data_IF_504846767330
#
_entry.id   IF_504846767330
#
_cell.length_a   1.000
_cell.length_b   1.000
_cell.length_c   1.000
_cell.angle_alpha   90.00
_cell.angle_beta   90.00
_cell.angle_gamma   90.00
#
_symmetry.space_group_name_H-M   'P 1'
#
loop_
_entity.id
_entity.type
_entity.pdbx_description
1 polymer ?
#
# COMPACT_ATOMS: atom_id res chain seq x y z
N UNK A 1 33.57 27.08 -40.17
CA UNK A 1 32.50 28.40 -38.16
C UNK A 1 31.22 27.33 -38.90
N UNK A 2 30.96 26.34 -37.80
CA UNK A 2 30.28 25.20 -37.44
C UNK A 2 29.20 25.94 -36.82
N UNK A 3 27.96 26.23 -36.95
CA UNK A 3 26.83 27.18 -36.45
C UNK A 3 26.09 25.76 -35.54
N UNK A 4 26.59 25.62 -34.24
CA UNK A 4 25.58 25.05 -33.46
C UNK A 4 24.67 25.70 -32.77
N UNK A 5 23.26 25.54 -33.61
CA UNK A 5 22.25 26.03 -33.40
C UNK A 5 21.57 24.71 -32.09
N UNK A 6 22.29 25.08 -30.64
CA UNK A 6 21.67 24.69 -29.61
C UNK A 6 20.02 24.87 -29.32
N UNK A 7 19.44 25.08 -30.11
CA UNK A 7 17.34 25.46 -29.59
C UNK A 7 17.32 24.31 -28.72
N UNK A 8 17.84 24.37 -27.08
CA UNK A 8 17.72 23.59 -25.91
C UNK A 8 16.51 23.50 -25.27
N UNK A 9 14.94 23.58 -26.11
CA UNK A 9 14.07 23.53 -25.16
C UNK A 9 14.27 21.68 -24.93
N UNK A 10 14.99 20.95 -24.80
CA UNK A 10 15.41 19.35 -24.47
C UNK A 10 13.84 18.72 -23.82
N UNK A 11 12.76 19.75 -23.78
CA UNK A 11 10.98 19.19 -23.58
C UNK A 11 10.23 20.20 -23.46
N UNK A 12 9.35 19.21 -25.03
CA UNK A 12 8.15 19.98 -25.19
C UNK A 12 7.18 20.53 -24.18
N UNK A 13 6.88 21.63 -24.35
CA UNK A 13 6.03 22.22 -22.45
C UNK A 13 4.78 21.47 -22.35
N UNK A 14 4.40 20.90 -23.17
CA UNK A 14 3.32 19.90 -22.31
C UNK A 14 4.23 18.80 -21.96
N UNK A 15 4.80 18.30 -21.79
CA UNK A 15 5.87 17.21 -21.26
C UNK A 15 6.33 17.64 -19.90
N UNK A 16 6.87 19.01 -19.61
CA UNK A 16 6.83 19.54 -18.04
C UNK A 16 5.81 19.84 -17.83
N UNK A 17 4.51 20.19 -18.22
CA UNK A 17 2.96 20.87 -17.24
C UNK A 17 2.95 19.02 -17.06
N UNK A 18 3.10 18.17 -17.87
CA UNK A 18 2.56 16.66 -17.49
C UNK A 18 3.34 16.42 -16.01
N UNK A 19 5.16 16.64 -16.02
CA UNK A 19 5.59 16.35 -15.10
C UNK A 19 5.03 16.57 -13.32
N UNK A 20 5.00 18.10 -13.78
CA UNK A 20 4.86 19.02 -12.72
C UNK A 20 3.48 18.55 -11.97
N UNK A 21 2.60 18.30 -13.26
CA UNK A 21 0.99 18.11 -12.63
C UNK A 21 1.61 16.50 -11.44
N UNK A 22 2.07 15.49 -12.37
CA UNK A 22 2.26 13.95 -11.88
C UNK A 22 2.92 14.35 -10.18
N UNK A 23 3.86 15.78 -9.98
CA UNK A 23 4.69 15.81 -9.00
C UNK A 23 3.75 16.68 -8.13
N UNK A 24 2.61 17.66 -8.47
CA UNK A 24 2.12 18.18 -7.56
C UNK A 24 0.61 17.13 -6.99
N UNK A 25 0.45 16.19 -8.23
CA UNK A 25 -0.90 15.08 -7.37
C UNK A 25 0.01 13.89 -6.06
N UNK A 26 1.01 13.73 -6.45
CA UNK A 26 2.39 12.75 -5.48
C UNK A 26 2.00 13.50 -4.34
N UNK A 27 2.48 14.56 -4.13
CA UNK A 27 2.35 15.63 -2.69
C UNK A 27 1.79 16.16 -2.31
N UNK A 28 0.57 16.51 -3.00
CA UNK A 28 -1.03 16.63 -2.64
C UNK A 28 -1.67 15.24 -1.92
N UNK A 29 -1.16 14.22 -2.79
CA UNK A 29 -1.88 12.71 -2.27
C UNK A 29 -1.19 12.97 -0.56
N UNK A 30 0.02 12.42 -0.89
CA UNK A 30 0.79 12.11 0.54
C UNK A 30 0.46 13.26 1.55
N UNK A 31 0.33 14.98 1.45
CA UNK A 31 0.00 15.52 2.16
C UNK A 31 -0.89 14.72 2.80
N UNK A 32 -2.51 15.01 2.08
CA UNK A 32 -4.36 14.79 2.07
C UNK A 32 -3.95 13.37 2.78
N UNK A 33 -3.07 12.43 2.38
CA UNK A 33 -3.05 11.17 3.70
C UNK A 33 -2.19 11.19 5.09
N UNK A 34 -1.32 12.20 5.13
CA UNK A 34 -0.60 12.42 6.23
C UNK A 34 -1.95 13.46 7.64
N UNK A 35 -2.78 14.61 6.64
CA UNK A 35 -3.51 15.68 7.11
C UNK A 35 -4.79 15.01 8.04
N UNK A 36 -5.45 13.72 6.75
CA UNK A 36 -6.94 13.33 7.21
C UNK A 36 -6.93 11.61 7.43
N UNK A 37 -6.03 11.59 7.80
CA UNK A 37 -5.32 9.81 8.54
C UNK A 37 -5.92 9.84 10.01
N UNK A 38 -7.30 10.07 10.28
CA UNK A 38 -7.68 9.90 11.44
C UNK A 38 -8.28 8.76 11.78
N UNK A 39 -7.83 8.07 12.68
CA UNK A 39 -8.40 6.94 13.76
C UNK A 39 -9.37 7.36 14.79
N UNK A 40 -10.60 6.93 15.14
CA UNK A 40 -11.60 7.35 16.25
C UNK A 40 -12.12 6.22 16.36
N UNK A 41 -12.12 5.67 18.20
CA UNK A 41 -12.31 4.94 18.62
C UNK A 41 -13.90 5.13 19.05
N UNK A 42 -14.89 5.20 18.70
CA UNK A 42 -16.12 5.19 19.47
C UNK A 42 -16.87 3.95 20.06
N UNK A 43 -18.06 4.18 20.95
CA UNK A 43 -18.84 3.59 21.57
C UNK A 43 -19.46 2.20 20.41
N UNK A 44 -19.94 2.58 19.04
CA UNK A 44 -20.05 1.53 18.31
C UNK A 44 -19.15 0.75 17.70
N UNK A 45 -17.63 1.31 17.29
CA UNK A 45 -16.91 0.50 16.77
C UNK A 45 -15.52 1.73 16.61
N UNK A 46 -14.36 1.12 15.54
CA UNK A 46 -13.41 1.89 15.02
C UNK A 46 -13.91 2.46 14.03
N UNK A 47 -13.92 3.57 13.38
CA UNK A 47 -13.53 4.55 11.93
C UNK A 47 -12.01 4.84 12.45
N UNK A 48 -12.00 4.38 10.72
CA UNK A 48 -10.70 4.68 9.98
C UNK A 48 -10.59 5.53 8.95
N UNK A 49 -10.35 6.97 9.01
CA UNK A 49 -10.26 7.85 8.02
C UNK A 49 -8.86 7.36 7.05
N UNK A 50 -9.15 7.36 5.68
CA UNK A 50 -8.02 7.38 4.94
C UNK A 50 -8.44 9.11 4.28
N UNK A 51 -7.29 8.45 3.20
CA UNK A 51 -7.36 10.25 2.05
C UNK A 51 -8.68 10.70 1.75
N UNK A 52 -9.58 9.70 1.02
CA UNK A 52 -10.42 9.95 0.22
C UNK A 52 -11.43 9.35 0.86
N UNK A 53 -11.65 7.79 2.15
CA UNK A 53 -12.66 6.90 2.12
C UNK A 53 -12.48 7.06 3.71
N UNK A 54 -14.21 6.86 4.36
CA UNK A 54 -14.18 6.71 5.85
C UNK A 54 -14.55 5.29 5.86
N UNK A 55 -14.03 4.50 6.64
CA UNK A 55 -14.35 2.73 6.70
C UNK A 55 -14.73 2.99 8.27
N UNK A 56 -15.88 2.56 8.89
CA UNK A 56 -16.44 2.69 9.89
C UNK A 56 -16.17 0.84 10.08
N UNK A 57 -15.33 0.21 11.00
CA UNK A 57 -16.03 -0.91 11.35
C UNK A 57 -16.58 -1.30 13.31
N UNK A 58 -17.99 -1.52 13.20
CA UNK A 58 -18.18 -1.92 14.36
C UNK A 58 -17.57 -2.84 15.24
N UNK A 59 -17.48 -3.05 16.39
CA UNK A 59 -16.85 -3.41 17.72
C UNK A 59 -17.07 -5.08 17.22
N UNK A 60 -18.52 -5.91 16.58
CA UNK A 60 -19.11 -6.93 16.44
C UNK A 60 -18.51 -7.85 15.51
N UNK A 61 -17.88 -6.79 14.58
CA UNK A 61 -17.08 -7.52 13.05
C UNK A 61 -15.57 -7.24 13.37
N UNK A 62 -15.22 -6.99 14.43
CA UNK A 62 -13.64 -6.71 14.68
C UNK A 62 -13.22 -8.53 15.41
N UNK A 63 -12.66 -8.68 14.36
CA UNK A 63 -11.83 -10.14 14.36
C UNK A 63 -11.23 -10.06 15.95
N UNK A 64 -9.83 -9.60 15.26
CA UNK A 64 -8.48 -8.71 16.13
C UNK A 64 -7.70 -7.94 16.03
N UNK A 65 -7.04 -7.16 17.15
CA UNK A 65 -6.04 -5.53 17.09
C UNK A 65 -5.35 -7.01 17.59
N UNK A 66 -3.91 -6.55 16.44
CA UNK A 66 -3.17 -6.97 16.91
C UNK A 66 -1.87 -5.94 16.28
N UNK A 67 -0.74 -5.52 16.96
CA UNK A 67 0.42 -4.79 16.72
C UNK A 67 1.51 -5.57 15.96
N UNK A 68 2.21 -5.22 14.69
CA UNK A 68 2.96 -5.98 13.98
C UNK A 68 3.89 -5.20 13.35
N UNK A 69 5.04 -6.04 13.44
CA UNK A 69 6.08 -4.70 13.36
C UNK A 69 6.50 -4.70 11.46
N UNK A 70 6.25 -3.81 11.67
CA UNK A 70 6.58 -3.14 9.96
C UNK A 70 7.75 -3.97 9.16
N UNK A 71 7.40 -5.00 8.61
CA UNK A 71 7.81 -5.77 7.98
C UNK A 71 8.99 -5.24 6.61
N UNK A 72 8.73 -4.45 6.30
CA UNK A 72 9.35 -3.79 4.95
C UNK A 72 10.55 -2.24 6.30
N UNK A 73 10.72 -2.40 6.98
CA UNK A 73 11.45 -1.49 8.24
C UNK A 73 12.73 -0.86 7.09
N UNK A 74 12.59 0.77 6.45
CA UNK A 74 13.20 2.05 6.21
C UNK A 74 13.89 2.16 7.71
N UNK A 75 15.38 1.85 7.55
CA UNK A 75 16.11 2.71 8.47
C UNK A 75 15.54 3.65 9.48
N UNK A 76 15.01 4.77 8.93
CA UNK A 76 14.05 5.26 9.92
C UNK A 76 12.64 5.04 9.89
N UNK A 77 12.11 4.21 10.31
CA UNK A 77 10.32 3.82 9.89
C UNK A 77 9.69 3.54 11.40
N UNK A 78 8.44 3.48 11.88
CA UNK A 78 8.05 2.73 12.52
C UNK A 78 7.79 1.96 13.46
N UNK A 79 8.59 1.61 14.35
CA UNK A 79 8.37 -0.26 14.77
C UNK A 79 7.42 -1.24 14.82
N UNK A 80 6.45 -0.36 15.11
CA UNK A 80 5.11 -1.18 15.06
C UNK A 80 3.89 -0.74 14.94
N UNK A 81 2.67 -1.49 14.06
CA UNK A 81 1.57 -0.83 13.78
C UNK A 81 0.21 -1.45 14.35
N UNK A 82 -0.47 -0.95 14.52
CA UNK A 82 -1.94 -1.88 15.31
C UNK A 82 -2.64 -1.83 13.81
N UNK A 83 -3.01 -3.32 13.91
CA UNK A 83 -3.74 -3.76 12.84
C UNK A 83 -4.96 -3.83 12.73
N UNK A 84 -6.37 -3.94 12.60
CA UNK A 84 -7.42 -4.40 12.84
C UNK A 84 -8.14 -5.71 12.01
N UNK A 85 -7.98 -6.59 12.21
CA UNK A 85 -8.45 -7.57 11.59
C UNK A 85 -9.90 -7.54 11.71
N UNK A 86 -11.00 -8.14 10.79
CA UNK A 86 -12.30 -8.46 10.79
C UNK A 86 -12.48 -10.23 10.43
N UNK A 87 -13.72 -10.56 11.02
CA UNK A 87 -13.82 -11.79 10.99
C UNK A 87 -14.26 -12.54 9.54
N UNK A 88 -14.02 -11.75 8.63
CA UNK A 88 -13.91 -12.10 7.03
C UNK A 88 -12.50 -12.07 6.67
N UNK A 89 -11.32 -11.94 7.32
CA UNK A 89 -9.83 -11.90 7.16
C UNK A 89 -9.39 -10.77 6.34
N UNK A 90 -10.50 -9.58 6.56
CA UNK A 90 -9.60 -7.81 6.02
C UNK A 90 -8.63 -7.67 7.35
N UNK A 91 -7.80 -7.13 6.56
CA UNK A 91 -7.13 -6.00 7.47
C UNK A 91 -7.08 -4.73 7.85
N UNK A 92 -6.96 -3.85 7.87
CA UNK A 92 -7.12 -2.17 8.24
C UNK A 92 -6.08 -1.91 8.57
N UNK A 93 -5.14 -0.98 8.36
CA UNK A 93 -4.07 -0.75 9.09
C UNK A 93 -4.93 0.54 10.00
N UNK A 94 -4.88 0.75 11.66
CA UNK A 94 -5.02 1.85 12.05
C UNK A 94 -3.45 3.19 12.17
N UNK A 95 -3.55 3.56 11.11
CA UNK A 95 -2.66 4.49 10.69
C UNK A 95 -2.17 5.33 11.91
N UNK A 96 -3.11 6.08 12.79
CA UNK A 96 -2.93 6.75 13.14
C UNK A 96 -2.01 6.46 15.23
N UNK A 97 -2.11 4.72 14.83
CA UNK A 97 -1.62 3.71 16.14
C UNK A 97 -0.32 3.26 15.56
N UNK A 98 0.39 4.44 15.82
CA UNK A 98 2.17 3.70 15.28
C UNK A 98 2.92 4.59 15.93
N UNK A 99 3.97 3.73 16.89
CA UNK A 99 5.06 4.14 17.74
C UNK A 99 5.76 5.61 17.45
N UNK A 100 5.31 6.60 16.35
CA UNK A 100 5.48 7.74 16.19
C UNK A 100 4.57 8.76 16.59
N UNK A 101 3.67 8.38 16.29
CA UNK A 101 2.56 9.11 16.14
C UNK A 101 1.51 8.90 17.63
N UNK A 102 2.42 8.20 18.63
CA UNK A 102 1.86 7.64 20.12
C UNK A 102 3.25 7.81 20.50
N UNK A 103 3.22 8.29 21.85
CA UNK A 103 4.58 8.32 23.02
C UNK A 103 4.81 7.11 23.34
N UNK A 104 3.59 6.65 23.99
CA UNK A 104 3.45 5.13 24.58
C UNK A 104 2.49 4.51 23.96
N UNK A 105 2.92 3.50 22.73
CA UNK A 105 2.42 3.07 22.14
C UNK A 105 1.88 1.38 22.78
N UNK A 106 2.72 1.00 23.69
CA UNK A 106 2.30 -0.11 24.35
C UNK A 106 1.12 0.40 25.64
N UNK A 107 1.28 1.33 25.94
CA UNK A 107 0.09 1.76 27.40
C UNK A 107 -1.04 1.70 25.97
N UNK A 108 -1.11 2.62 25.37
CA UNK A 108 -2.47 2.95 24.34
C UNK A 108 -3.06 1.68 23.58
N UNK A 109 -1.89 1.15 22.87
CA UNK A 109 -2.82 -0.30 22.74
C UNK A 109 -3.17 -1.58 23.56
N UNK A 110 -2.65 -1.66 24.11
CA UNK A 110 -3.34 -2.30 25.41
C UNK A 110 -4.85 -1.34 25.96
N UNK A 111 -4.59 -0.15 25.88
CA UNK A 111 -5.99 0.50 26.71
C UNK A 111 -7.29 0.48 25.59
N UNK A 112 -6.71 0.56 24.25
CA UNK A 112 -7.37 0.21 22.61
C UNK A 112 -8.14 -1.06 22.93
N UNK A 113 -7.06 -2.07 23.35
CA UNK A 113 -7.21 -3.91 23.03
C UNK A 113 -8.86 -3.83 24.44
N UNK A 114 -8.13 -3.42 25.53
CA UNK A 114 -9.37 -3.04 26.76
C UNK A 114 -10.46 -2.74 26.48
N UNK A 115 -10.45 -1.45 25.81
CA UNK A 115 -11.82 -1.10 24.94
C UNK A 115 -12.99 -2.09 24.24
N UNK A 116 -12.05 -2.56 23.40
CA UNK A 116 -12.12 -4.05 22.32
C UNK A 116 -13.05 -5.15 23.15
N UNK A 117 -12.20 -4.97 24.16
CA UNK A 117 -12.45 -6.38 25.04
C UNK A 117 -14.12 -6.25 25.87
N UNK A 118 -14.33 -4.69 26.05
CA UNK A 118 -15.47 -3.98 27.02
C UNK A 118 -16.52 -4.42 25.98
N UNK A 119 -16.54 -3.83 24.80
CA UNK A 119 -17.42 -3.42 24.18
C UNK A 119 -17.97 -5.17 22.96
N UNK A 120 -17.00 -5.60 23.30
CA UNK A 120 -17.47 -7.50 22.76
C UNK A 120 -17.73 -8.35 23.82
N UNK A 121 -18.91 -8.91 23.21
CA UNK A 121 -19.78 -9.81 23.86
C UNK A 121 -19.02 -11.22 24.17
N UNK A 122 -18.52 -11.49 23.37
CA UNK A 122 -17.68 -12.56 23.02
C UNK A 122 -15.97 -12.71 23.74
N UNK A 123 -15.97 -13.61 24.19
CA UNK A 123 -14.46 -13.92 24.35
C UNK A 123 -13.32 -13.72 23.00
N UNK A 124 -11.73 -13.45 23.12
CA UNK A 124 -11.11 -13.47 22.03
C UNK A 124 -10.65 -14.98 22.04
N UNK A 125 -12.02 -15.84 21.04
CA UNK A 125 -11.42 -17.20 20.80
C UNK A 125 -10.93 -16.98 19.56
N UNK A 126 -9.19 -17.88 19.46
CA UNK A 126 -8.61 -18.30 17.90
C UNK A 126 -9.02 -19.15 17.14
N UNK A 127 -10.08 -18.53 16.86
CA UNK A 127 -11.04 -19.50 15.35
C UNK A 127 -10.12 -19.60 14.48
N UNK A 128 -9.70 -21.21 14.24
CA UNK A 128 -8.47 -21.47 12.99
C UNK A 128 -9.08 -21.06 11.53
N UNK A 129 -10.49 -21.41 11.07
CA UNK A 129 -10.74 -20.47 10.13
C UNK A 129 -10.55 -19.70 9.87
N UNK A 130 -10.63 -18.25 10.65
CA UNK A 130 -10.43 -16.83 10.44
C UNK A 130 -9.03 -16.30 10.12
N UNK A 131 -7.90 -17.36 11.51
CA UNK A 131 -6.89 -17.33 10.89
C UNK A 131 -6.35 -17.63 9.59
N UNK A 132 -6.78 -18.98 8.99
CA UNK A 132 -6.62 -19.37 7.41
C UNK A 132 -6.90 -18.41 6.68
N UNK A 133 -7.87 -17.73 7.01
CA UNK A 133 -8.84 -16.86 5.91
C UNK A 133 -8.32 -15.45 5.47
N UNK A 134 -7.22 -14.98 7.02
CA UNK A 134 -6.67 -14.11 7.42
C UNK A 134 -5.26 -14.35 6.33
N UNK A 135 -4.61 -15.56 6.29
CA UNK A 135 -2.88 -15.46 5.89
C UNK A 135 -3.39 -15.91 4.42
N UNK A 136 -4.65 -16.39 4.13
CA UNK A 136 -5.05 -16.30 2.59
C UNK A 136 -5.01 -14.97 2.03
N UNK A 137 -5.63 -14.24 2.29
CA UNK A 137 -5.83 -12.63 2.19
C UNK A 137 -4.45 -11.89 2.54
N UNK A 138 -3.64 -11.97 3.44
CA UNK A 138 -1.96 -11.63 3.46
C UNK A 138 -1.26 -11.69 2.00
N UNK A 139 -1.41 -13.31 1.82
CA UNK A 139 -0.59 -13.54 0.38
C UNK A 139 -0.77 -13.10 -0.33
N UNK A 140 -2.63 -13.15 -1.15
CA UNK A 140 -2.91 -12.32 -2.21
C UNK A 140 -2.56 -11.08 -2.09
N UNK A 141 -2.48 -9.93 -0.73
CA UNK A 141 -2.51 -8.42 -0.85
C UNK A 141 -0.88 -8.27 -0.71
N UNK A 142 -0.06 -9.49 -0.55
CA UNK A 142 1.22 -9.54 -0.79
C UNK A 142 1.89 -8.93 -2.43
N UNK A 143 0.93 -10.25 -2.60
CA UNK A 143 1.30 -10.54 -4.40
C UNK A 143 1.26 -9.08 -4.75
N UNK A 144 -0.26 -8.33 -4.82
CA UNK A 144 -0.83 -7.73 -5.07
C UNK A 144 0.53 -6.12 -4.89
N UNK A 145 0.87 -5.96 -3.81
CA UNK A 145 1.66 -4.96 -3.31
C UNK A 145 3.04 -5.00 -4.17
N UNK A 146 3.75 -5.95 -4.55
CA UNK A 146 4.90 -6.29 -5.33
C UNK A 146 4.64 -5.82 -6.37
N UNK A 147 3.35 -6.34 -6.83
CA UNK A 147 3.07 -5.89 -8.21
C UNK A 147 2.84 -4.72 -8.79
N UNK A 148 2.62 -4.04 -7.80
CA UNK A 148 2.31 -2.44 -7.81
C UNK A 148 3.64 -1.45 -7.83
N UNK A 149 4.58 -2.24 -7.14
CA UNK A 149 5.79 -1.65 -6.48
C UNK A 149 6.95 -2.02 -7.92
N UNK A 150 6.54 -3.10 -8.34
CA UNK A 150 7.22 -3.80 -9.58
C UNK A 150 6.98 -2.52 -10.81
N UNK A 151 5.82 -2.56 -10.88
CA UNK A 151 5.12 -1.78 -12.00
C UNK A 151 5.44 -0.42 -11.75
N UNK A 152 5.62 0.86 -10.76
CA UNK A 152 6.31 1.60 -9.95
C UNK A 152 7.82 2.29 -10.58
N UNK A 153 8.48 0.83 -10.01
CA UNK A 153 10.21 0.71 -10.52
C UNK A 153 10.47 0.74 -11.70
N UNK A 154 9.19 -0.28 -12.52
CA UNK A 154 9.45 0.08 -14.20
C UNK A 154 8.86 1.22 -14.30
N UNK A 155 7.83 2.15 -14.02
CA UNK A 155 7.71 3.26 -14.24
C UNK A 155 8.58 4.50 -14.29
N UNK A 156 9.03 4.22 -12.94
CA UNK A 156 10.76 4.90 -12.46
C UNK A 156 12.22 5.23 -13.48
N UNK A 157 11.72 4.12 -13.72
CA UNK A 157 13.05 3.12 -14.69
C UNK A 157 12.89 3.79 -16.68
N UNK A 158 11.73 3.94 -16.80
CA UNK A 158 11.81 4.46 -18.20
C UNK A 158 11.59 6.02 -18.36
N UNK A 159 11.97 6.45 -17.26
CA UNK A 159 12.29 8.38 -17.38
C UNK A 159 13.34 8.34 -17.84
N UNK A 160 14.59 7.83 -17.31
CA UNK A 160 15.92 7.88 -17.57
C UNK A 160 16.49 7.51 -19.56
N UNK A 161 15.35 6.09 -19.98
CA UNK A 161 15.10 5.52 -20.90
C UNK A 161 14.81 6.24 -22.02
N UNK A 162 13.43 7.17 -21.25
CA UNK A 162 13.35 8.35 -22.58
C UNK A 162 14.35 9.06 -22.76
N UNK A 163 15.06 9.93 -21.58
CA UNK A 163 15.85 10.92 -21.41
C UNK A 163 16.93 10.66 -22.82
N UNK A 164 17.93 8.92 -22.89
CA UNK A 164 18.57 8.76 -23.63
C UNK A 164 18.16 8.61 -24.74
N UNK A 165 16.81 8.29 -24.99
CA UNK A 165 16.66 8.07 -26.39
C UNK A 165 16.48 9.57 -27.18
N UNK A 166 15.93 10.47 -26.00
CA UNK A 166 15.91 11.88 -26.24
C UNK A 166 17.19 12.60 -26.89
N UNK A 167 18.34 12.04 -25.84
CA UNK A 167 19.82 12.88 -26.47
C UNK A 167 20.28 11.67 -27.65
N UNK A 168 19.90 10.89 -27.75
CA UNK A 168 20.55 10.10 -29.55
C UNK A 168 19.60 10.02 -30.66
N UNK A 169 18.73 11.09 -30.14
CA UNK A 169 17.34 11.89 -31.48
C UNK A 169 17.03 10.03 -31.91
N UNK A 170 16.85 9.16 -30.95
CA UNK A 170 15.76 8.28 -31.37
C UNK A 170 14.35 8.50 -31.17
N UNK A 171 13.22 7.90 -31.89
CA UNK A 171 11.88 7.66 -31.99
C UNK A 171 11.53 7.49 -30.39
N UNK A 172 11.05 8.12 -30.02
CA UNK A 172 10.29 8.06 -28.81
C UNK A 172 8.29 7.45 -29.06
N UNK A 173 8.09 6.70 -27.81
CA UNK A 173 6.76 6.34 -28.01
C UNK A 173 6.07 6.67 -26.36
N UNK A 174 5.98 7.67 -25.68
CA UNK A 174 5.76 7.80 -24.49
C UNK A 174 4.74 6.61 -24.19
N UNK A 175 3.77 6.60 -24.72
CA UNK A 175 2.91 5.62 -24.64
C UNK A 175 3.51 4.22 -23.75
N UNK A 176 4.03 3.94 -25.03
CA UNK A 176 4.66 2.38 -24.93
C UNK A 176 5.62 2.42 -23.42
N UNK A 177 6.51 3.16 -23.27
CA UNK A 177 7.26 3.41 -22.35
C UNK A 177 6.42 3.79 -20.99
N UNK A 178 5.39 4.43 -20.49
CA UNK A 178 5.13 4.79 -19.28
C UNK A 178 3.69 4.07 -19.37
N UNK A 179 3.02 3.60 -20.20
CA UNK A 179 2.02 2.59 -20.00
C UNK A 179 2.23 1.37 -20.25
N UNK A 180 1.90 0.85 -21.73
CA UNK A 180 2.59 -0.75 -21.77
C UNK A 180 3.33 -1.08 -20.72
N UNK A 181 4.42 -0.52 -20.65
CA UNK A 181 5.60 -1.29 -20.44
C UNK A 181 5.23 -1.70 -18.49
N UNK A 182 4.93 -0.53 -17.99
CA UNK A 182 4.32 -0.92 -16.66
C UNK A 182 3.45 -2.17 -16.07
N UNK A 183 2.24 -1.69 -17.55
CA UNK A 183 1.59 -2.60 -17.36
C UNK A 183 2.08 -4.17 -17.42
N UNK A 184 2.78 -4.48 -18.26
CA UNK A 184 3.51 -5.85 -18.56
C UNK A 184 4.25 -5.96 -17.43
N UNK A 185 4.77 -5.94 -17.03
CA UNK A 185 5.60 -5.73 -15.95
C UNK A 185 4.34 -6.03 -14.11
N UNK A 186 3.48 -5.30 -14.64
CA UNK A 186 2.08 -5.43 -13.29
C UNK A 186 2.09 -7.32 -13.41
N UNK A 187 1.42 -7.53 -14.71
CA UNK A 187 1.21 -8.40 -15.57
C UNK A 187 1.63 -9.93 -15.38
N UNK A 188 3.15 -9.94 -15.23
CA UNK A 188 4.65 -10.64 -15.17
C UNK A 188 4.44 -11.01 -13.64
N UNK A 189 4.30 -9.98 -12.95
CA UNK A 189 4.93 -10.55 -11.52
C UNK A 189 3.63 -10.71 -10.88
N UNK A 190 2.68 -10.03 -11.37
CA UNK A 190 0.85 -10.64 -10.49
C UNK A 190 0.77 -12.16 -11.07
N UNK A 191 1.10 -12.49 -11.99
CA UNK A 191 1.15 -14.12 -12.51
C UNK A 191 2.33 -15.14 -11.87
N UNK A 192 3.40 -14.53 -12.02
CA UNK A 192 4.72 -15.05 -10.98
C UNK A 192 4.37 -15.34 -9.25
N UNK A 193 3.82 -13.92 -8.79
CA UNK A 193 3.37 -14.23 -7.48
C UNK A 193 2.35 -15.03 -7.30
N UNK A 194 1.12 -15.37 -8.18
CA UNK A 194 0.01 -15.82 -8.29
C UNK A 194 0.34 -17.90 -8.17
N UNK A 195 1.93 -17.58 -9.25
CA UNK A 195 1.89 -19.13 -9.40
C UNK A 195 2.36 -19.70 -7.81
N UNK A 196 3.10 -18.95 -7.60
CA UNK A 196 4.03 -18.95 -6.49
C UNK A 196 3.28 -19.10 -4.90
N UNK A 197 3.00 -18.34 -5.09
CA UNK A 197 1.34 -18.04 -3.79
C UNK A 197 0.65 -19.84 -3.74
N UNK A 198 0.05 -20.34 -5.43
CA UNK A 198 -0.85 -21.61 -5.34
C UNK A 198 0.34 -22.91 -4.81
N UNK A 199 1.80 -22.86 -5.25
CA UNK A 199 2.85 -24.36 -4.83
C UNK A 199 3.32 -23.47 -2.91
N UNK A 200 2.57 -22.48 -2.41
CA UNK A 200 3.28 -22.62 -1.13
C UNK A 200 1.60 -23.08 0.01
N UNK A 201 0.32 -22.96 -0.43
CA UNK A 201 -0.40 -23.58 -0.33
C UNK A 201 -0.72 -25.15 -0.11
N UNK A 202 -0.33 -25.94 0.65
CA UNK A 202 -0.62 -27.44 0.76
C UNK A 202 -1.40 -28.13 0.43
N UNK A 203 -1.53 -28.75 -0.66
CA UNK A 203 -2.80 -29.71 -1.70
C UNK A 203 -4.14 -29.86 -0.41
N UNK A 204 -3.49 -30.28 0.73
CA UNK A 204 -4.89 -31.08 1.48
C UNK A 204 -5.69 -29.99 1.99
N UNK A 205 -5.64 -28.21 2.12
CA UNK A 205 -6.49 -27.68 1.80
C UNK A 205 -7.17 -27.19 0.48
N UNK A 206 -7.12 -28.01 -0.18
CA UNK A 206 -7.98 -28.03 -1.47
C UNK A 206 -9.43 -28.61 -1.28
N UNK A 207 -9.41 -29.32 -0.40
CA UNK A 207 -10.23 -30.48 -0.47
C UNK A 207 -11.30 -30.30 0.25
N UNK A 208 -12.46 -29.82 -0.05
CA UNK A 208 -13.94 -29.17 0.76
C UNK A 208 -14.52 -30.35 1.63
#
# INVERSE_FOLDING_TARGET
MFQTSRDGDFMPRWGRAVYVALMVAIVGWAWLQHARGRTRVGADGITVRGALRERHVPWSDIYDIRAEPFRNRRLDGPLLFAYLYRHDGRRTPLRQMDDWQVADFAAEFEELRGTAVRHRATAWERRPETEELIRLRAGRRRAWEHSVTGALIALAAMFPVMIVRVVIGAAVHPFLLFVCVPAAVFAVVAVVQRRRWRSLVPAYMCEP
#
